data_IF_133080964910
#
_entry.id   IF_133080964910
#
_cell.length_a   1.000
_cell.length_b   1.000
_cell.length_c   1.000
_cell.angle_alpha   90.00
_cell.angle_beta   90.00
_cell.angle_gamma   90.00
#
_symmetry.space_group_name_H-M   'P 1'
#
loop_
_entity.id
_entity.type
_entity.pdbx_description
1 polymer ?
#
# COMPACT_ATOMS: atom_id res chain seq x y z
N UNK A 1 -6.95 -44.30 33.30
CA UNK A 1 -7.40 -43.91 34.62
C UNK A 1 -6.44 -43.65 35.65
N UNK A 2 -5.44 -45.15 36.35
CA UNK A 2 -4.61 -44.71 36.94
C UNK A 2 -3.80 -43.82 36.92
N UNK A 3 -2.96 -43.28 35.80
CA UNK A 3 -2.29 -42.51 35.81
C UNK A 3 -2.66 -40.53 36.24
N UNK A 4 -3.98 -40.74 35.99
CA UNK A 4 -4.75 -39.46 36.44
C UNK A 4 -4.35 -39.19 38.21
N UNK A 5 -4.37 -40.18 38.63
CA UNK A 5 -4.18 -39.99 39.92
C UNK A 5 -2.69 -39.63 40.67
N UNK A 6 -1.76 -39.97 39.47
CA UNK A 6 -0.22 -40.11 39.52
C UNK A 6 0.08 -38.83 39.30
N UNK A 7 -0.43 -37.81 39.01
CA UNK A 7 -0.11 -36.22 38.76
C UNK A 7 0.16 -36.21 37.32
N UNK A 8 0.95 -35.00 36.91
CA UNK A 8 1.06 -34.45 35.39
C UNK A 8 2.07 -35.70 35.33
N UNK A 9 3.22 -35.67 35.73
CA UNK A 9 4.42 -36.37 34.79
C UNK A 9 4.04 -37.93 34.64
N UNK A 10 2.62 -38.49 35.07
CA UNK A 10 2.11 -39.66 35.06
C UNK A 10 1.23 -39.52 33.91
N UNK A 11 0.79 -38.42 33.74
CA UNK A 11 -0.16 -38.18 32.58
C UNK A 11 0.54 -38.55 31.30
N UNK A 12 1.42 -37.40 30.94
CA UNK A 12 2.09 -37.31 29.88
C UNK A 12 2.92 -38.39 29.89
N UNK A 13 3.83 -39.02 30.64
CA UNK A 13 4.27 -40.75 29.86
C UNK A 13 3.33 -41.34 29.50
N UNK A 14 2.37 -41.14 29.99
CA UNK A 14 0.87 -42.44 29.08
C UNK A 14 0.73 -41.82 28.36
N UNK A 15 0.41 -40.59 27.91
CA UNK A 15 -0.20 -40.25 26.68
C UNK A 15 1.27 -39.89 25.29
N UNK A 16 2.34 -40.39 26.20
CA UNK A 16 3.42 -40.23 24.76
C UNK A 16 3.20 -41.88 24.55
N UNK A 17 3.36 -42.74 25.37
CA UNK A 17 3.11 -44.27 25.02
C UNK A 17 1.88 -44.40 24.10
N UNK A 18 0.67 -43.97 24.61
CA UNK A 18 -0.65 -44.12 23.58
C UNK A 18 0.15 -43.40 22.27
N UNK A 19 0.06 -42.53 22.17
CA UNK A 19 0.37 -41.93 20.64
C UNK A 19 1.57 -42.51 20.12
N UNK A 20 2.67 -42.87 20.56
CA UNK A 20 3.67 -43.41 19.54
C UNK A 20 2.75 -45.11 19.56
N UNK A 21 2.18 -45.33 19.98
CA UNK A 21 1.15 -46.85 19.54
C UNK A 21 0.32 -46.59 18.25
N UNK A 22 -0.33 -45.58 18.31
CA UNK A 22 -1.29 -45.06 17.38
C UNK A 22 -0.83 -44.30 16.13
N UNK A 23 0.32 -44.73 15.65
CA UNK A 23 0.69 -44.00 14.44
C UNK A 23 -0.01 -44.19 13.44
N UNK A 24 -0.65 -45.28 13.01
CA UNK A 24 -1.55 -45.47 12.15
C UNK A 24 -3.29 -45.29 12.59
N UNK A 25 -3.57 -44.33 13.22
CA UNK A 25 -4.40 -44.04 13.83
C UNK A 25 -5.26 -43.08 13.12
N UNK A 26 -6.78 -42.44 13.14
CA UNK A 26 -7.49 -42.11 12.30
C UNK A 26 -7.11 -40.60 13.10
N UNK A 27 -6.91 -39.63 11.62
CA UNK A 27 -6.58 -38.21 11.78
C UNK A 27 -6.81 -37.66 12.96
N UNK A 28 -7.81 -37.28 13.88
CA UNK A 28 -7.89 -36.78 14.72
C UNK A 28 -6.62 -37.10 16.20
N UNK A 29 -6.36 -37.92 16.08
CA UNK A 29 -5.26 -38.71 17.06
C UNK A 29 -4.04 -38.43 16.85
N UNK A 30 -3.61 -38.09 15.58
CA UNK A 30 -2.43 -37.13 15.25
C UNK A 30 -2.49 -35.65 15.62
N UNK A 31 -3.58 -35.22 15.10
CA UNK A 31 -4.36 -33.98 15.79
C UNK A 31 -4.20 -33.70 17.22
N UNK A 32 -4.28 -34.30 17.73
CA UNK A 32 -4.39 -34.65 19.19
C UNK A 32 -2.84 -34.61 19.88
N UNK A 33 -2.08 -35.89 19.38
CA UNK A 33 -0.92 -35.81 19.45
C UNK A 33 0.34 -34.40 19.45
N UNK A 34 -0.07 -33.75 18.14
CA UNK A 34 0.56 -32.37 18.30
C UNK A 34 0.29 -31.40 19.04
N UNK A 35 -1.39 -31.07 19.36
CA UNK A 35 -2.00 -30.42 20.15
C UNK A 35 -1.23 -30.35 21.77
N UNK A 36 -1.42 -31.98 21.99
CA UNK A 36 -0.74 -32.25 23.91
C UNK A 36 0.95 -32.32 23.48
N UNK A 37 1.31 -32.44 22.23
CA UNK A 37 2.97 -32.24 21.94
C UNK A 37 3.52 -30.94 21.69
N UNK A 38 2.53 -29.88 21.98
CA UNK A 38 2.63 -28.14 21.43
C UNK A 38 4.07 -28.66 20.18
N UNK A 39 3.55 -29.43 18.68
CA UNK A 39 4.28 -29.30 17.68
C UNK A 39 3.08 -29.57 16.97
N UNK A 40 2.52 -27.63 16.44
CA UNK A 40 1.87 -27.63 15.98
C UNK A 40 2.43 -27.55 14.39
N UNK A 41 3.52 -27.60 13.95
CA UNK A 41 3.86 -27.55 12.86
C UNK A 41 3.63 -29.15 12.06
N UNK A 42 3.30 -30.00 13.16
CA UNK A 42 3.21 -31.15 12.30
C UNK A 42 1.97 -31.48 11.70
N UNK A 43 0.98 -30.83 12.86
CA UNK A 43 -0.23 -30.44 11.50
C UNK A 43 -0.29 -29.79 10.09
N UNK A 44 0.01 -28.29 10.53
CA UNK A 44 0.74 -27.43 9.50
C UNK A 44 1.43 -28.20 8.09
N UNK A 45 2.26 -29.12 8.17
CA UNK A 45 2.90 -29.88 6.94
C UNK A 45 2.05 -31.19 7.04
N UNK A 46 1.34 -31.96 7.42
CA UNK A 46 1.19 -32.81 7.24
C UNK A 46 -0.52 -33.21 7.01
N UNK A 47 -1.24 -32.18 7.40
CA UNK A 47 -2.63 -32.47 7.48
C UNK A 47 -3.51 -31.97 6.02
N UNK A 48 -4.15 -32.77 5.37
CA UNK A 48 -4.67 -32.70 4.51
C UNK A 48 -5.45 -31.32 4.35
N UNK A 49 -5.14 -30.15 2.79
CA UNK A 49 -5.54 -29.38 2.26
C UNK A 49 -7.03 -29.32 2.57
N UNK A 50 -7.72 -30.32 1.85
CA UNK A 50 -9.13 -30.63 2.21
C UNK A 50 -9.71 -29.79 3.07
N UNK A 51 -8.78 -29.91 4.83
CA UNK A 51 -9.41 -29.44 5.46
C UNK A 51 -9.12 -28.52 6.66
N UNK A 52 -8.41 -26.95 5.33
CA UNK A 52 -7.48 -26.33 5.65
C UNK A 52 -7.91 -25.38 6.86
N UNK A 53 -9.26 -24.98 6.68
CA UNK A 53 -10.30 -24.31 7.52
C UNK A 53 -10.36 -25.01 9.45
N UNK A 54 -10.09 -26.28 9.25
CA UNK A 54 -10.00 -27.00 10.72
C UNK A 54 -8.71 -27.04 11.41
N UNK A 55 -7.63 -26.56 10.47
CA UNK A 55 -6.62 -26.85 10.64
C UNK A 55 -5.69 -25.07 11.00
N UNK A 56 -6.76 -23.95 10.48
CA UNK A 56 -6.64 -22.88 11.04
C UNK A 56 -7.38 -22.52 12.00
N UNK A 57 -8.60 -23.37 12.24
CA UNK A 57 -9.27 -23.20 13.46
C UNK A 57 -8.23 -23.78 14.74
N UNK A 58 -7.57 -24.58 14.41
CA UNK A 58 -6.55 -25.59 15.60
C UNK A 58 -5.43 -24.25 15.95
N UNK A 59 -5.01 -23.38 14.85
CA UNK A 59 -3.99 -22.82 15.39
C UNK A 59 -4.38 -21.84 15.73
N UNK A 60 -5.53 -21.23 15.36
CA UNK A 60 -6.23 -19.89 16.54
C UNK A 60 -6.58 -20.37 17.95
N UNK A 61 -6.53 -21.73 17.90
CA UNK A 61 -6.78 -21.71 19.80
C UNK A 61 -5.75 -22.50 20.40
N UNK A 62 -4.76 -22.96 19.94
CA UNK A 62 -3.59 -23.37 20.55
C UNK A 62 -2.58 -23.32 20.46
N UNK A 63 -2.31 -22.19 18.85
CA UNK A 63 -1.09 -21.76 18.85
C UNK A 63 -0.30 -20.61 19.61
N UNK A 64 1.33 -20.50 19.71
CA UNK A 64 1.45 -19.03 21.22
C UNK A 64 1.54 -17.79 19.85
N UNK A 65 1.27 -16.49 20.89
CA UNK A 65 1.16 -15.93 19.92
C UNK A 65 2.53 -15.18 19.21
N UNK A 66 3.92 -15.88 19.47
CA UNK A 66 4.49 -15.78 18.42
C UNK A 66 4.99 -16.29 17.43
N UNK A 67 4.36 -18.18 17.67
CA UNK A 67 4.18 -18.93 16.66
C UNK A 67 3.80 -18.75 15.77
N UNK A 68 2.40 -18.31 15.71
CA UNK A 68 0.96 -17.90 15.02
C UNK A 68 1.11 -17.66 13.77
N UNK A 69 2.15 -16.68 13.54
CA UNK A 69 2.28 -16.10 12.36
C UNK A 69 2.87 -16.75 11.60
N UNK A 70 4.01 -17.04 11.64
CA UNK A 70 4.94 -18.28 10.64
C UNK A 70 4.35 -19.71 10.65
N UNK A 71 3.15 -20.41 11.14
CA UNK A 71 2.56 -21.10 11.28
C UNK A 71 1.23 -21.02 9.93
N UNK A 72 0.78 -19.57 10.21
CA UNK A 72 -0.14 -19.15 9.15
C UNK A 72 0.54 -18.98 8.03
N UNK A 73 2.11 -18.53 7.88
CA UNK A 73 2.96 -18.47 6.39
C UNK A 73 2.86 -19.98 5.80
N UNK A 74 3.01 -20.80 7.19
CA UNK A 74 3.28 -22.21 5.99
C UNK A 74 2.41 -22.69 5.89
N UNK A 75 1.14 -22.90 6.38
CA UNK A 75 -0.08 -22.88 5.68
C UNK A 75 -0.52 -22.63 4.54
N UNK A 76 -0.21 -21.52 4.14
CA UNK A 76 -0.48 -20.42 3.53
C UNK A 76 0.49 -20.78 2.01
N UNK A 77 1.51 -20.97 2.01
CA UNK A 77 3.00 -21.20 1.13
C UNK A 77 2.10 -22.77 0.66
N UNK A 78 1.59 -24.06 1.73
CA UNK A 78 1.68 -24.68 1.27
C UNK A 78 -0.13 -25.02 0.55
N UNK A 79 -0.60 -23.74 0.56
CA UNK A 79 -2.17 -23.74 -0.33
C UNK A 79 -1.32 -23.08 -1.33
N UNK A 80 -0.85 -22.08 -1.66
CA UNK A 80 0.00 -21.83 -2.63
C UNK A 80 0.25 -22.25 -3.63
N UNK A 81 1.11 -23.58 -3.22
CA UNK A 81 1.89 -24.34 -3.88
C UNK A 81 0.66 -25.69 -4.42
N UNK A 82 -0.48 -25.79 -3.98
CA UNK A 82 -1.13 -26.70 -4.50
C UNK A 82 -2.51 -25.60 -5.51
N UNK A 83 -2.65 -24.34 -4.98
CA UNK A 83 -3.31 -23.87 -5.97
C UNK A 83 -2.56 -23.37 -7.32
N UNK A 84 -1.05 -23.62 -7.32
CA UNK A 84 -0.05 -23.64 -8.47
C UNK A 84 -0.30 -25.02 -9.23
N UNK A 85 -0.73 -25.95 -8.43
CA UNK A 85 -0.35 -27.30 -8.79
C UNK A 85 -1.58 -27.12 -10.26
N UNK A 86 -2.70 -27.12 -9.27
CA UNK A 86 -4.16 -27.59 -9.55
C UNK A 86 -4.89 -25.72 -10.56
N UNK A 87 -3.62 -25.12 -10.57
CA UNK A 87 -4.18 -23.63 -11.59
C UNK A 87 -6.02 -23.13 -10.93
N UNK A 88 -5.96 -23.14 -9.80
CA UNK A 88 -7.00 -23.21 -9.20
C UNK A 88 -7.29 -21.50 -8.22
N UNK A 89 -7.60 -21.03 -8.56
CA UNK A 89 -8.03 -19.43 -8.12
C UNK A 89 -8.54 -19.00 -7.21
N UNK A 90 -9.46 -20.43 -6.51
CA UNK A 90 -9.97 -20.45 -5.24
C UNK A 90 -9.05 -20.88 -4.21
N UNK A 91 -8.26 -21.56 -4.47
CA UNK A 91 -7.74 -21.95 -3.40
C UNK A 91 -6.31 -20.66 -3.16
N UNK A 92 -5.72 -20.08 -4.28
CA UNK A 92 -4.87 -19.05 -3.86
C UNK A 92 -5.93 -17.72 -3.08
N UNK A 93 -7.53 -17.72 -2.71
CA UNK A 93 -7.92 -16.89 -1.85
C UNK A 93 -7.93 -17.36 -0.70
N UNK A 94 -7.65 -18.96 -0.41
CA UNK A 94 -7.57 -19.55 0.60
C UNK A 94 -6.24 -19.07 1.49
N UNK A 95 -5.30 -19.16 0.30
CA UNK A 95 -3.79 -19.16 1.07
C UNK A 95 -3.59 -17.54 1.17
N UNK A 96 -4.00 -16.36 0.24
CA UNK A 96 -4.61 -15.25 0.89
C UNK A 96 -4.97 -15.12 2.03
N UNK A 97 -6.05 -15.62 2.60
CA UNK A 97 -6.50 -15.60 3.93
C UNK A 97 -5.59 -16.32 5.07
N UNK A 98 -4.71 -17.57 4.24
CA UNK A 98 -3.61 -17.74 5.74
C UNK A 98 -2.60 -16.43 5.87
N UNK A 99 -1.85 -15.69 4.87
CA UNK A 99 -1.35 -14.60 4.91
C UNK A 99 -1.63 -13.46 6.09
N UNK A 100 -2.88 -13.30 5.51
CA UNK A 100 -3.72 -12.27 5.83
C UNK A 100 -3.79 -12.52 7.57
N UNK A 101 -4.37 -14.06 8.27
CA UNK A 101 -4.33 -13.68 9.31
C UNK A 101 -3.01 -14.09 10.08
N UNK A 102 -2.02 -14.47 9.22
CA UNK A 102 -0.94 -13.97 10.05
C UNK A 102 0.13 -13.08 10.05
N UNK A 103 -1.09 -11.42 9.24
CA UNK A 103 -0.16 -10.53 9.10
C UNK A 103 1.02 -10.73 8.26
N UNK A 104 1.33 -11.43 7.20
CA UNK A 104 2.19 -11.43 6.33
C UNK A 104 2.41 -10.92 4.87
N UNK A 105 2.67 -9.36 5.07
CA UNK A 105 2.87 -8.59 4.01
C UNK A 105 3.18 -9.13 2.71
N UNK A 106 4.43 -9.31 2.96
CA UNK A 106 5.26 -9.74 2.04
C UNK A 106 4.87 -10.52 1.18
N UNK A 107 3.82 -11.84 1.35
CA UNK A 107 3.30 -13.11 0.31
C UNK A 107 2.22 -12.52 0.00
N UNK A 108 1.00 -11.97 0.99
CA UNK A 108 -0.15 -11.41 0.71
C UNK A 108 0.07 -10.62 -0.70
N UNK A 109 0.85 -9.80 -1.30
CA UNK A 109 1.26 -8.32 -1.85
C UNK A 109 1.25 -9.28 -3.42
N UNK A 110 2.11 -10.61 -2.89
CA UNK A 110 2.37 -11.48 -4.30
C UNK A 110 0.96 -11.26 -4.64
N UNK A 111 0.40 -12.54 -4.40
CA UNK A 111 -0.91 -12.45 -4.77
C UNK A 111 -1.72 -11.54 -5.09
N UNK A 112 -1.69 -10.30 -4.56
CA UNK A 112 -3.04 -8.68 -4.72
C UNK A 112 -2.13 -8.62 -5.98
N UNK A 113 -0.24 -8.35 -6.45
CA UNK A 113 -0.57 -8.33 -7.24
C UNK A 113 -0.44 -9.02 -8.90
N UNK A 114 -0.87 -10.05 -8.74
CA UNK A 114 -1.22 -11.12 -9.27
C UNK A 114 -2.83 -10.68 -10.04
N UNK A 115 -3.82 -10.33 -8.58
CA UNK A 115 -5.39 -10.38 -8.45
C UNK A 115 -5.40 -8.77 -9.71
N UNK A 116 -4.44 -7.59 -9.20
CA UNK A 116 -3.83 -6.24 -10.10
C UNK A 116 -3.95 -6.44 -11.77
N UNK A 117 -2.81 -7.60 -11.94
CA UNK A 117 -2.62 -7.41 -13.90
C UNK A 117 -3.56 -7.93 -14.33
N UNK A 118 -4.36 -9.57 -13.47
CA UNK A 118 -5.61 -10.08 -14.03
C UNK A 118 -6.73 -8.48 -14.38
N UNK A 119 -7.02 -7.85 -13.29
CA UNK A 119 -8.15 -6.99 -12.78
C UNK A 119 -7.72 -6.14 -14.12
N UNK A 120 -6.38 -5.43 -14.44
CA UNK A 120 -6.19 -4.45 -15.09
C UNK A 120 -6.63 -5.18 -16.66
N UNK A 121 -5.87 -6.54 -17.15
CA UNK A 121 -5.99 -6.97 -18.40
C UNK A 121 -7.79 -7.57 -18.08
N UNK A 122 -8.57 -7.58 -17.63
CA UNK A 122 -10.01 -7.97 -17.68
C UNK A 122 -10.58 -6.31 -17.70
N UNK A 123 -10.09 -5.45 -17.46
CA UNK A 123 -10.45 -3.75 -17.09
C UNK A 123 -10.13 -3.51 -18.43
N UNK A 124 -9.30 -3.57 -19.23
CA UNK A 124 -8.73 -3.13 -20.61
C UNK A 124 -9.62 -4.11 -21.82
N UNK A 125 -9.59 -5.25 -21.30
CA UNK A 125 -11.01 -5.88 -22.93
C UNK A 125 -12.01 -5.80 -22.49
N UNK A 126 -12.88 -4.87 -20.70
CA UNK A 126 -14.12 -4.58 -20.77
C UNK A 126 -14.09 -3.35 -21.21
N UNK A 127 -13.10 -2.40 -21.30
CA UNK A 127 -13.59 -0.71 -21.61
C UNK A 127 -13.77 -0.79 -22.89
N UNK A 128 -14.67 -0.71 -23.97
CA UNK A 128 -15.13 0.09 -25.06
C UNK A 128 -14.74 1.07 -25.25
N UNK A 129 -14.74 1.59 -24.11
CA UNK A 129 -14.54 3.72 -23.67
C UNK A 129 -13.81 4.08 -23.16
N UNK A 130 -13.13 3.19 -22.14
CA UNK A 130 -11.94 3.75 -21.46
C UNK A 130 -10.40 3.67 -21.50
N UNK A 131 -9.82 4.90 -21.88
CA UNK A 131 -8.61 4.97 -21.45
C UNK A 131 -7.93 4.11 -20.84
N UNK A 132 -6.86 3.14 -21.32
CA UNK A 132 -6.02 2.41 -20.67
C UNK A 132 -5.16 2.75 -19.35
N UNK A 133 -5.14 3.96 -19.13
CA UNK A 133 -4.75 4.68 -18.12
C UNK A 133 -5.76 5.03 -17.02
N UNK A 134 -6.94 5.56 -17.75
CA UNK A 134 -8.20 5.34 -16.32
C UNK A 134 -8.41 3.90 -15.88
N UNK A 135 -8.04 2.77 -16.60
CA UNK A 135 -8.40 1.53 -16.29
C UNK A 135 -6.97 0.80 -15.29
N UNK A 136 -5.69 1.57 -15.38
CA UNK A 136 -4.76 0.93 -14.58
C UNK A 136 -4.97 1.92 -13.56
N UNK A 137 -5.37 3.15 -13.46
CA UNK A 137 -5.40 4.04 -12.16
C UNK A 137 -6.21 3.58 -11.09
N UNK A 138 -7.48 2.95 -11.31
CA UNK A 138 -8.46 2.24 -10.94
C UNK A 138 -7.68 1.55 -10.61
N UNK A 139 -7.56 0.19 -11.33
CA UNK A 139 -6.55 -0.78 -10.49
C UNK A 139 -5.58 -0.72 -9.35
N UNK A 140 -4.81 0.17 -9.56
CA UNK A 140 -3.63 0.58 -8.62
C UNK A 140 -4.32 1.49 -7.37
N UNK A 141 -5.37 2.13 -7.45
CA UNK A 141 -6.06 2.62 -6.68
C UNK A 141 -6.63 1.74 -5.61
N UNK A 142 -7.15 0.76 -6.31
CA UNK A 142 -8.11 -0.61 -5.27
C UNK A 142 -7.12 -1.62 -4.82
N UNK A 143 -6.11 -1.52 -5.42
CA UNK A 143 -4.38 -2.58 -5.35
C UNK A 143 -3.78 -1.39 -3.63
N UNK A 144 -3.56 -0.19 -3.91
CA UNK A 144 -3.13 0.42 -2.54
C UNK A 144 -4.32 0.73 -1.66
N UNK A 145 -5.21 0.55 -2.06
CA UNK A 145 -6.28 0.72 -0.35
C UNK A 145 -6.66 -0.05 0.18
N UNK A 146 -6.30 -1.46 -0.56
CA UNK A 146 -6.00 -2.90 -0.03
C UNK A 146 -5.00 -2.75 1.40
N UNK A 147 -3.87 -2.91 -0.04
CA UNK A 147 -2.69 -2.68 1.70
C UNK A 147 -2.77 -1.61 2.09
N UNK A 148 -3.32 -0.66 2.12
CA UNK A 148 -3.54 0.72 3.17
C UNK A 148 -4.02 -0.25 4.43
N UNK A 149 -5.09 -0.72 4.24
CA UNK A 149 -6.35 -1.07 5.15
C UNK A 149 -5.38 -2.48 6.39
N UNK A 150 -4.86 -3.06 5.04
CA UNK A 150 -4.19 -4.09 5.63
C UNK A 150 -3.31 -3.47 6.79
N UNK A 151 -2.05 -2.84 6.61
CA UNK A 151 -0.95 -2.33 7.06
C UNK A 151 -1.55 -1.52 8.70
N UNK A 152 -3.20 -0.95 8.30
CA UNK A 152 -3.53 -0.04 9.60
C UNK A 152 -4.14 -1.29 10.64
N UNK A 153 -5.15 -2.66 10.06
CA UNK A 153 -5.56 -3.25 10.68
C UNK A 153 -4.47 -4.30 11.36
N UNK A 154 -3.31 -4.65 10.59
CA UNK A 154 -2.28 -5.37 11.23
C UNK A 154 -1.18 -4.71 12.28
N UNK A 155 -1.33 -3.38 12.50
CA UNK A 155 -0.32 -2.25 12.54
C UNK A 155 1.09 -2.70 12.15
N UNK A 156 1.15 -2.92 11.04
CA UNK A 156 2.58 -4.11 9.92
C UNK A 156 3.78 -2.73 10.39
N UNK A 157 4.95 -3.33 10.60
CA UNK A 157 5.98 -2.16 10.51
C UNK A 157 6.56 -3.30 9.47
N UNK A 158 7.09 -2.45 8.52
CA UNK A 158 8.14 -2.74 7.69
C UNK A 158 9.39 -3.01 7.60
N UNK A 159 10.00 -3.70 8.12
CA UNK A 159 11.26 -4.35 8.78
C UNK A 159 12.37 -3.53 8.07
N UNK A 160 11.93 -3.75 6.72
CA UNK A 160 12.94 -3.69 5.63
C UNK A 160 13.54 -1.97 4.99
N UNK A 161 12.31 -1.33 5.60
CA UNK A 161 12.83 0.19 5.57
C UNK A 161 14.36 0.46 5.83
N UNK A 162 14.70 0.67 6.94
CA UNK A 162 16.20 0.76 7.06
C UNK A 162 17.11 0.08 6.66
N UNK A 163 16.94 -0.74 5.71
CA UNK A 163 17.50 -1.72 5.10
C UNK A 163 18.26 -0.85 3.83
N UNK A 164 19.41 -0.84 3.20
CA UNK A 164 20.26 -0.68 2.14
C UNK A 164 20.32 -1.60 0.45
N UNK A 165 19.80 -2.65 0.79
CA UNK A 165 19.40 -3.58 -0.62
C UNK A 165 18.42 -4.25 0.23
N UNK A 166 18.30 -5.43 -0.97
CA UNK A 166 17.54 -7.01 -0.89
C UNK A 166 15.89 -6.42 -0.04
N UNK A 167 15.36 -5.31 -0.72
CA UNK A 167 13.98 -5.01 0.20
C UNK A 167 13.05 -6.62 -0.47
N UNK A 168 12.47 -7.22 0.15
CA UNK A 168 10.85 -7.91 -0.07
C UNK A 168 10.05 -7.33 -0.87
N UNK A 169 9.67 -6.38 -0.34
CA UNK A 169 8.81 -5.45 -0.70
C UNK A 169 9.05 -4.46 -1.69
N UNK A 170 10.16 -4.41 -2.41
CA UNK A 170 10.65 -3.46 -3.89
C UNK A 170 9.02 -3.62 -4.71
N UNK A 171 8.77 -4.73 -5.48
CA UNK A 171 7.85 -4.68 -6.02
C UNK A 171 6.66 -3.63 -5.64
N UNK A 172 6.22 -4.10 -3.68
CA UNK A 172 5.37 -2.84 -3.64
C UNK A 172 5.53 -1.32 -3.21
N UNK A 173 6.76 -1.21 -3.34
CA UNK A 173 7.81 0.46 -3.65
C UNK A 173 7.57 0.86 -4.94
N UNK A 174 7.62 0.10 -5.92
CA UNK A 174 7.66 0.80 -7.08
C UNK A 174 6.07 1.11 -7.33
N UNK A 175 5.15 0.50 -6.60
CA UNK A 175 3.50 0.88 -6.71
C UNK A 175 3.26 1.97 -5.80
N UNK A 176 4.08 2.19 -4.97
CA UNK A 176 3.75 3.43 -4.48
C UNK A 176 4.64 4.04 -5.24
N UNK A 177 5.66 4.43 -5.46
CA UNK A 177 5.92 5.75 -6.29
C UNK A 177 4.90 6.20 -7.51
N UNK A 178 4.73 4.98 -8.36
CA UNK A 178 3.84 5.05 -9.13
C UNK A 178 2.25 5.89 -9.13
N UNK A 179 1.56 5.02 -7.62
CA UNK A 179 0.52 6.03 -7.21
C UNK A 179 1.04 7.32 -6.70
N UNK A 180 1.87 7.80 -5.80
CA UNK A 180 2.66 8.90 -5.97
C UNK A 180 2.75 10.29 -6.43
N UNK A 181 3.12 9.80 -7.88
CA UNK A 181 3.05 10.50 -8.92
C UNK A 181 1.79 10.48 -9.91
N UNK A 182 0.64 10.02 -9.75
CA UNK A 182 -0.77 9.90 -10.05
C UNK A 182 -1.37 10.90 -9.23
N UNK A 183 -1.28 10.68 -7.78
CA UNK A 183 -1.68 11.27 -7.05
C UNK A 183 -1.11 12.86 -6.88
N UNK A 184 0.15 13.12 -7.17
CA UNK A 184 0.97 14.43 -7.30
C UNK A 184 0.19 15.40 -8.62
N UNK A 185 -0.05 14.65 -9.92
CA UNK A 185 -0.34 14.92 -10.92
C UNK A 185 -1.98 15.52 -10.73
N UNK A 186 -3.11 15.33 -9.83
CA UNK A 186 -4.21 15.61 -9.30
C UNK A 186 -3.69 16.62 -8.30
N UNK A 187 -3.07 17.34 -7.90
CA UNK A 187 -2.33 18.19 -6.94
C UNK A 187 -2.41 17.44 -4.87
N UNK A 188 -2.80 16.42 -5.07
CA UNK A 188 -2.73 15.84 -3.94
C UNK A 188 -1.15 15.85 -3.44
N UNK A 189 -0.66 16.39 -3.00
CA UNK A 189 0.54 15.99 -2.99
C UNK A 189 0.83 16.17 -1.22
N UNK A 190 0.10 16.50 -0.32
CA UNK A 190 0.30 15.70 0.71
C UNK A 190 0.40 14.06 0.75
N UNK A 191 -1.21 13.66 0.17
CA UNK A 191 -1.08 12.13 -0.48
C UNK A 191 0.00 11.09 -1.16
N UNK A 192 0.54 11.84 -1.76
CA UNK A 192 2.09 11.59 -2.56
C UNK A 192 3.11 11.41 -1.37
N UNK A 193 3.49 12.49 -0.94
CA UNK A 193 4.19 12.31 0.20
C UNK A 193 4.35 11.69 1.49
N UNK A 194 2.77 10.85 1.56
CA UNK A 194 2.72 10.26 2.65
C UNK A 194 3.22 8.98 1.91
N UNK A 195 2.29 8.55 1.29
CA UNK A 195 3.10 6.67 -0.04
C UNK A 195 4.56 6.87 0.27
N UNK A 196 4.97 8.27 -0.22
CA UNK A 196 6.58 8.25 -0.39
C UNK A 196 7.83 7.70 0.38
N UNK A 197 6.36 8.47 2.21
CA UNK A 197 7.48 7.92 2.95
C UNK A 197 7.38 6.64 3.50
N UNK A 198 6.26 5.88 2.90
CA UNK A 198 6.67 4.20 3.10
C UNK A 198 7.47 3.70 2.31
N UNK A 199 8.24 4.57 1.10
CA UNK A 199 9.22 3.78 0.66
C UNK A 199 10.82 3.72 1.55
N UNK A 200 11.33 2.56 1.57
CA UNK A 200 12.70 3.07 2.28
C UNK A 200 13.79 4.17 1.53
N UNK A 201 14.41 4.81 2.43
CA UNK A 201 15.47 6.51 2.38
C UNK A 201 16.45 6.36 0.99
N UNK A 202 16.96 4.64 1.40
CA UNK A 202 17.90 4.49 0.02
C UNK A 202 17.55 3.87 -1.35
N UNK A 203 16.08 3.44 -1.08
CA UNK A 203 15.41 3.40 -2.79
C UNK A 203 15.70 4.35 -3.97
N UNK A 204 16.69 4.26 -4.57
CA UNK A 204 17.50 5.12 -5.73
C UNK A 204 15.71 5.66 -6.96
N UNK A 205 14.83 5.07 -7.02
CA UNK A 205 14.11 5.34 -8.05
C UNK A 205 12.61 6.73 -7.04
N UNK A 206 12.94 6.24 -5.83
CA UNK A 206 11.75 7.21 -5.01
C UNK A 206 12.47 8.55 -4.92
N UNK A 207 14.10 8.50 -5.51
CA UNK A 207 14.30 10.21 -4.76
C UNK A 207 14.09 11.34 -6.05
N UNK A 208 13.95 10.94 -7.07
CA UNK A 208 13.39 11.73 -7.91
C UNK A 208 11.60 12.44 -7.61
N UNK A 209 11.16 11.46 -7.52
CA UNK A 209 9.72 11.58 -7.17
C UNK A 209 9.64 12.48 -5.83
N UNK A 210 10.26 12.51 -4.48
CA UNK A 210 10.65 12.63 -3.38
C UNK A 210 11.33 14.51 -3.45
N UNK A 211 12.35 14.40 -3.93
CA UNK A 211 12.73 15.74 -5.13
C UNK A 211 11.83 16.22 -4.97
N UNK A 212 10.72 16.13 -6.29
CA UNK A 212 9.51 17.04 -7.38
C UNK A 212 8.37 16.91 -6.04
N UNK A 213 8.31 16.35 -5.61
CA UNK A 213 7.11 16.87 -4.12
C UNK A 213 7.80 17.66 -3.31
N UNK A 214 8.75 18.22 -2.80
CA UNK A 214 9.55 18.55 -1.73
C UNK A 214 9.63 19.79 -2.39
N UNK A 215 9.85 19.88 -3.77
CA UNK A 215 10.19 20.93 -4.12
C UNK A 215 8.53 21.98 -4.35
N UNK A 216 7.87 21.31 -4.77
CA UNK A 216 6.07 21.46 -5.08
C UNK A 216 5.52 22.17 -3.82
N UNK A 217 6.22 21.21 -2.28
CA UNK A 217 5.10 21.50 -1.31
C UNK A 217 6.21 23.05 -0.44
N UNK A 218 6.94 23.63 -0.65
CA UNK A 218 8.11 24.21 -0.55
C UNK A 218 6.76 25.22 -0.63
N UNK A 219 6.52 25.83 1.09
CA UNK A 219 5.81 26.94 0.69
C UNK A 219 7.01 27.68 1.06
N UNK A 220 6.62 29.26 -0.16
CA UNK A 220 7.32 30.55 -0.53
C UNK A 220 7.64 30.90 1.07
N UNK A 221 9.10 31.31 1.10
CA UNK A 221 9.42 31.87 2.62
C UNK A 221 7.94 33.32 2.42
N UNK A 222 7.06 33.69 3.72
CA UNK A 222 6.45 34.68 3.69
C UNK A 222 7.32 35.59 3.60
N UNK A 223 7.22 36.77 2.67
CA UNK A 223 8.03 37.94 2.89
C UNK A 223 7.44 38.72 3.75
N UNK A 224 8.27 38.69 5.07
CA UNK A 224 7.36 39.73 5.78
C UNK A 224 8.26 40.93 5.40
N UNK A 225 7.85 41.73 4.73
CA UNK A 225 7.95 43.22 4.19
C UNK A 225 7.59 43.53 5.73
N UNK A 226 8.52 44.09 6.59
CA UNK A 226 8.77 45.04 7.23
C UNK A 226 8.93 46.05 7.06
N UNK A 227 7.32 46.79 6.70
CA UNK A 227 7.08 47.63 6.85
C UNK A 227 8.42 48.63 8.34
N UNK A 228 9.21 49.40 7.62
CA UNK A 228 9.60 50.21 8.39
C UNK A 228 8.44 51.43 8.29
N UNK A 229 8.17 51.65 10.17
CA UNK A 229 7.44 52.77 10.38
C UNK A 229 7.93 54.26 10.36
N UNK A 230 8.25 55.04 9.21
CA UNK A 230 8.91 55.78 9.28
C UNK A 230 8.28 57.08 10.16
N UNK A 231 8.69 57.63 11.01
CA UNK A 231 7.66 58.66 11.99
C UNK A 231 7.95 60.17 11.35
N UNK A 232 6.69 60.60 10.70
CA UNK A 232 6.92 61.44 10.00
C UNK A 232 6.87 63.31 11.27
N UNK A 233 8.17 63.50 11.16
CA UNK A 233 8.24 65.33 11.71
C UNK A 233 7.55 66.00 10.20
N UNK A 234 6.81 66.70 11.18
CA UNK A 234 6.55 68.05 10.29
C UNK A 234 7.59 69.14 9.84
N UNK A 235 7.98 69.44 9.12
CA UNK A 235 8.94 70.47 8.70
C UNK A 235 7.91 71.85 7.83
N UNK A 236 7.78 73.02 8.73
CA UNK A 236 7.38 74.25 8.03
C UNK A 236 7.75 74.47 6.73
N UNK A 237 7.22 74.81 5.36
CA UNK A 237 7.60 75.54 4.36
C UNK A 237 8.14 76.23 3.91
N UNK A 238 9.36 76.41 3.19
CA UNK A 238 10.26 77.44 2.48
C UNK A 238 9.61 77.10 1.11
N UNK A 239 9.35 77.95 0.31
CA UNK A 239 8.95 78.18 -1.19
C UNK A 239 10.84 78.76 -1.40
N UNK A 240 11.13 77.60 -3.14
CA UNK A 240 11.82 77.73 -3.45
C UNK A 240 11.65 77.29 -5.56
N UNK A 241 11.50 77.73 -6.04
CA UNK A 241 11.34 77.09 -7.45
C UNK A 241 12.05 76.23 -8.01
N UNK A 242 10.59 75.27 -9.33
CA UNK A 242 11.09 74.47 -10.28
C UNK A 242 12.44 74.43 -10.87
N UNK A 243 12.76 73.15 -11.10
CA UNK A 243 12.96 73.19 -12.75
C UNK A 243 12.40 71.65 -12.98
N UNK A 244 11.90 71.69 -14.54
CA UNK A 244 10.70 70.59 -15.02
C UNK A 244 11.76 69.12 -15.24
N UNK A 245 11.14 67.84 -15.28
CA UNK A 245 11.31 66.52 -15.23
C UNK A 245 11.24 66.53 -16.92
N UNK A 246 12.33 66.12 -17.33
CA UNK A 246 12.44 65.37 -18.39
C UNK A 246 11.93 63.72 -18.65
N UNK A 247 10.39 63.75 -19.44
CA UNK A 247 9.42 62.50 -19.41
C UNK A 247 9.98 61.61 -20.08
N UNK A 248 10.84 60.72 -19.97
CA UNK A 248 10.75 59.43 -21.75
C UNK A 248 9.96 59.08 -21.14
N UNK A 249 8.75 58.66 -23.07
CA UNK A 249 7.80 58.36 -23.20
C UNK A 249 8.36 56.97 -23.97
N UNK A 250 7.67 55.73 -23.60
CA UNK A 250 7.93 54.89 -24.17
C UNK A 250 6.72 54.73 -25.31
N UNK A 251 7.36 53.69 -26.36
CA UNK A 251 6.30 53.76 -27.57
C UNK A 251 5.01 52.92 -27.59
N UNK A 252 3.71 53.12 -27.66
CA UNK A 252 2.92 52.76 -27.99
C UNK A 252 2.71 52.10 -29.63
N UNK A 253 2.16 50.88 -29.32
CA UNK A 253 1.76 50.03 -30.65
C UNK A 253 0.42 50.57 -31.20
N UNK A 254 0.19 50.68 -32.28
CA UNK A 254 -0.59 51.29 -33.18
C UNK A 254 -1.39 49.81 -33.79
N UNK A 255 -2.77 49.33 -33.02
CA UNK A 255 -3.47 48.78 -33.62
C UNK A 255 -4.40 49.28 -35.11
N UNK A 256 -4.08 49.00 -36.05
CA UNK A 256 -5.32 48.75 -37.22
C UNK A 256 -6.17 48.14 -37.40
N UNK A 257 -7.77 48.51 -36.95
CA UNK A 257 -8.75 47.41 -36.91
C UNK A 257 -8.78 47.37 -38.76
N UNK A 258 -8.67 45.65 -39.41
CA UNK A 258 -9.31 45.33 -39.98
C UNK A 258 -10.87 45.57 -40.85
N UNK A 259 -11.59 45.81 -41.38
CA UNK A 259 -12.66 45.97 -41.89
C UNK A 259 -13.86 44.45 -41.59
N UNK A 260 -14.23 44.13 -40.89
CA UNK A 260 -15.61 43.41 -41.21
C UNK A 260 -16.02 42.80 -42.60
N UNK A 261 -15.59 41.79 -42.91
CA UNK A 261 -16.51 40.92 -44.25
C UNK A 261 -17.69 40.46 -43.88
N UNK A 262 -18.67 40.90 -44.63
CA UNK A 262 -20.29 40.59 -44.60
C UNK A 262 -20.28 39.12 -44.90
N UNK A 263 -20.85 38.14 -43.60
CA UNK A 263 -21.31 36.84 -44.28
C UNK A 263 -22.36 36.53 -44.06
N UNK A 264 -23.01 36.10 -45.52
CA UNK A 264 -24.22 36.25 -46.07
C UNK A 264 -25.17 35.17 -46.07
N UNK A 265 -24.67 33.87 -44.78
CA UNK A 265 -25.59 32.52 -44.61
C UNK A 265 -25.54 32.34 -42.81
N UNK A 266 -26.28 33.50 -42.51
CA UNK A 266 -26.69 33.32 -41.24
C UNK A 266 -28.12 33.12 -40.99
N UNK A 267 -29.02 32.17 -40.82
CA UNK A 267 -30.40 32.04 -40.27
C UNK A 267 -31.01 32.76 -39.53
N UNK A 268 -31.77 33.66 -39.55
CA UNK A 268 -32.81 34.07 -38.79
C UNK A 268 -34.34 32.96 -38.06
N UNK A 269 -33.73 33.36 -36.44
CA UNK A 269 -34.62 32.71 -35.76
C UNK A 269 -36.11 32.80 -35.81
N UNK A 270 -37.36 32.41 -35.89
CA UNK A 270 -38.62 32.67 -35.07
C UNK A 270 -39.36 31.42 -35.10
#
# INVERSE_FOLDING_TARGET
MIAVCGGDKCVEKVQEVYFSKQTDGPNYVRLLASIVGKNLWDVVHNADLSNWKEIMATLCTFADEKEFPDLCEALGDRLEEQAQADSNKSIRKDASFCYLAGSKLEKVVTIWLEEFKEGEKAGIDEAQEGSSFSVHVRALQAFIEKVTIFRQVTNYQDADRQKDADWKLSVLYDKYIEYADVAASHGRLDVAERYLGLVPDKYDEAEAARSRIRLATRKAPAVTSKATKATAQIPQARTSSLPQPNIYQPPQPTFSPASAVSNPYAPTNT
#
